data_IF_466105379180
#
_entry.id   IF_466105379180
#
_cell.length_a   1.000
_cell.length_b   1.000
_cell.length_c   1.000
_cell.angle_alpha   90.00
_cell.angle_beta   90.00
_cell.angle_gamma   90.00
#
_symmetry.space_group_name_H-M   'P 1'
#
loop_
_entity.id
_entity.type
_entity.pdbx_description
1 polymer ?
#
# COMPACT_ATOMS: atom_id res chain seq x y z
N UNK A 1 -0.22 22.24 -2.58
CA UNK A 1 0.21 20.56 -2.18
C UNK A 1 -1.30 20.48 -1.69
N UNK A 2 -1.98 18.90 -2.74
CA UNK A 2 -3.10 18.47 -2.39
C UNK A 2 -3.28 18.34 -1.13
N UNK A 3 -2.40 18.11 -0.25
CA UNK A 3 -2.22 17.23 1.34
C UNK A 3 -1.34 18.08 2.27
N UNK A 4 -1.98 19.73 2.84
CA UNK A 4 -0.66 20.35 3.13
C UNK A 4 -0.87 19.90 4.35
N UNK A 5 -1.46 19.11 5.02
CA UNK A 5 -1.56 18.62 6.70
C UNK A 5 -0.59 17.53 6.69
N UNK A 6 -0.12 16.90 5.53
CA UNK A 6 0.37 15.44 5.85
C UNK A 6 1.10 15.33 5.35
N UNK A 7 2.37 14.79 6.28
CA UNK A 7 3.28 14.75 5.87
C UNK A 7 3.54 13.46 4.96
N UNK A 8 4.32 12.96 4.04
CA UNK A 8 4.29 12.13 3.04
C UNK A 8 5.94 11.74 2.70
N UNK A 9 6.31 10.78 3.08
CA UNK A 9 7.84 10.32 3.08
C UNK A 9 7.83 9.37 2.11
N UNK A 10 8.38 9.06 1.23
CA UNK A 10 8.63 9.05 -0.25
C UNK A 10 10.32 7.41 -0.22
N UNK A 11 10.01 6.32 -0.71
CA UNK A 11 11.08 4.79 -0.72
C UNK A 11 10.48 4.16 -1.63
N UNK A 12 11.25 3.91 -2.51
CA UNK A 12 10.98 2.92 -3.42
C UNK A 12 12.23 2.23 -3.89
N UNK A 13 12.53 0.36 -3.97
CA UNK A 13 13.65 0.06 -4.15
C UNK A 13 13.06 -0.80 -5.37
N UNK A 14 13.95 -1.99 -6.07
CA UNK A 14 13.82 -2.79 -7.00
C UNK A 14 14.20 -4.36 -6.09
N UNK A 15 14.42 -4.57 -4.77
CA UNK A 15 14.79 -5.41 -4.00
C UNK A 15 13.42 -5.50 -3.03
N UNK A 16 13.26 -6.77 -3.38
CA UNK A 16 12.13 -7.63 -1.71
C UNK A 16 12.60 -6.81 -0.37
N UNK A 17 13.46 -7.39 -0.15
CA UNK A 17 14.29 -7.70 1.19
C UNK A 17 14.34 -5.96 1.65
N UNK A 18 14.26 -4.70 0.97
CA UNK A 18 14.67 -3.56 1.25
C UNK A 18 12.97 -2.99 1.74
N UNK A 19 11.69 -3.21 0.64
CA UNK A 19 10.65 -3.15 0.45
C UNK A 19 10.39 -3.66 2.20
N UNK A 20 10.30 -4.67 2.76
CA UNK A 20 10.46 -5.63 3.92
C UNK A 20 10.95 -4.51 4.68
N UNK A 21 12.13 -4.64 5.08
CA UNK A 21 12.96 -3.43 5.66
C UNK A 21 12.11 -2.38 5.90
N UNK A 22 11.75 -1.32 4.73
CA UNK A 22 10.48 0.23 4.93
C UNK A 22 9.81 -0.68 5.67
N UNK A 23 8.86 -1.42 5.21
CA UNK A 23 7.43 -2.20 5.95
C UNK A 23 7.60 -2.11 7.75
N UNK A 24 9.18 -2.49 8.03
CA UNK A 24 9.42 -3.07 9.72
C UNK A 24 9.58 -2.14 10.18
N UNK A 25 10.49 -0.80 9.42
CA UNK A 25 10.85 -0.10 10.08
C UNK A 25 9.96 1.77 10.20
N UNK A 26 8.90 1.55 9.32
CA UNK A 26 7.78 3.01 9.41
C UNK A 26 6.48 1.50 10.24
N UNK A 27 6.66 0.45 10.18
CA UNK A 27 4.94 -0.01 10.21
C UNK A 27 4.49 0.19 11.87
N UNK A 28 5.07 0.52 12.39
CA UNK A 28 4.79 0.68 13.87
C UNK A 28 4.77 2.58 14.30
N UNK A 29 5.05 3.16 13.15
CA UNK A 29 5.08 4.74 13.88
C UNK A 29 4.42 5.61 12.94
N UNK A 30 3.92 4.90 11.99
CA UNK A 30 3.08 6.37 10.62
C UNK A 30 1.39 5.45 10.68
N UNK A 31 0.55 6.62 10.63
CA UNK A 31 -0.76 6.65 10.87
C UNK A 31 -1.40 6.23 9.25
N UNK A 32 0.05 5.57 8.38
CA UNK A 32 -0.99 4.72 7.42
C UNK A 32 0.52 4.25 5.85
N UNK A 33 0.22 3.69 5.02
CA UNK A 33 1.08 3.24 4.03
C UNK A 33 0.52 2.98 2.70
N UNK A 34 0.81 3.58 1.77
CA UNK A 34 0.48 3.45 0.31
C UNK A 34 1.31 2.64 -0.57
N UNK A 35 1.35 1.29 -0.64
CA UNK A 35 2.31 0.30 -1.51
C UNK A 35 1.62 -0.31 -2.84
N UNK A 36 2.69 0.52 -3.81
CA UNK A 36 2.79 -0.05 -5.17
C UNK A 36 3.93 -1.29 -5.25
N UNK A 37 2.97 -2.67 -5.10
CA UNK A 37 4.74 -3.55 -5.20
C UNK A 37 4.63 -4.25 -6.22
N UNK A 38 4.54 -3.70 -7.35
CA UNK A 38 4.44 -3.73 -9.09
C UNK A 38 4.18 -5.11 -8.95
N UNK A 39 5.16 -6.00 -9.48
CA UNK A 39 5.09 -7.15 -9.70
C UNK A 39 5.32 -8.14 -8.31
N UNK A 40 5.82 -7.95 -7.22
CA UNK A 40 5.81 -8.83 -6.36
C UNK A 40 4.27 -8.66 -5.25
N UNK A 41 3.64 -8.13 -6.02
CA UNK A 41 1.81 -8.34 -5.48
C UNK A 41 1.57 -9.33 -6.10
N UNK A 42 2.38 -10.09 -6.82
CA UNK A 42 1.99 -11.37 -7.79
C UNK A 42 2.64 -12.46 -7.34
N UNK A 43 3.92 -12.51 -6.44
CA UNK A 43 4.74 -13.02 -6.18
C UNK A 43 5.28 -13.34 -4.85
N UNK A 44 5.52 -12.06 -3.92
CA UNK A 44 5.70 -11.83 -2.72
C UNK A 44 4.83 -12.34 -1.71
N UNK A 45 4.97 -13.59 -0.95
CA UNK A 45 4.38 -13.96 0.59
C UNK A 45 5.53 -13.00 1.24
N UNK A 46 6.71 -13.23 1.45
CA UNK A 46 7.14 -12.58 2.37
C UNK A 46 7.09 -10.96 2.42
N UNK A 47 6.35 -9.89 1.04
CA UNK A 47 5.78 -8.42 1.67
C UNK A 47 4.66 -8.82 2.38
N UNK A 48 3.56 -10.29 2.19
CA UNK A 48 2.00 -10.03 2.76
C UNK A 48 2.65 -10.05 4.02
N UNK A 49 3.77 -11.68 4.40
CA UNK A 49 3.73 -11.57 6.33
C UNK A 49 4.34 -10.00 6.72
N UNK A 50 5.20 -9.23 6.35
CA UNK A 50 5.50 -7.97 6.50
C UNK A 50 4.55 -7.01 6.89
N UNK A 51 3.66 -6.78 5.90
CA UNK A 51 1.97 -6.24 6.29
C UNK A 51 1.33 -6.32 7.30
N UNK A 52 1.52 -8.13 7.80
CA UNK A 52 0.76 -8.50 8.41
C UNK A 52 1.11 -8.50 10.14
N UNK A 53 2.92 -8.36 9.90
CA UNK A 53 3.59 -8.59 11.58
C UNK A 53 3.54 -6.86 11.89
N UNK A 54 2.91 -5.68 11.30
CA UNK A 54 3.33 -4.37 11.14
C UNK A 54 1.39 -4.04 11.80
N UNK A 55 1.32 -2.92 12.38
CA UNK A 55 0.06 -2.14 12.72
C UNK A 55 -0.32 -1.24 12.53
N UNK A 56 0.20 -0.44 11.19
CA UNK A 56 0.67 0.33 10.14
C UNK A 56 -0.34 0.18 9.40
N UNK A 57 -1.98 0.60 9.05
CA UNK A 57 -2.80 -0.05 7.86
C UNK A 57 -2.10 0.55 6.19
N UNK A 58 -2.28 -0.26 5.81
CA UNK A 58 -1.39 -0.17 4.08
C UNK A 58 -2.61 -0.34 3.41
N UNK A 59 -2.68 1.02 2.37
CA UNK A 59 -3.42 0.64 1.38
C UNK A 59 -2.86 0.10 -0.29
N UNK A 60 -3.15 -1.30 -0.72
CA UNK A 60 -2.31 -1.50 -2.16
C UNK A 60 -2.69 -0.43 -3.23
N UNK A 61 -1.62 -0.05 -4.29
CA UNK A 61 -2.26 0.71 -5.07
C UNK A 61 -1.40 0.17 -5.91
N UNK A 62 -1.97 0.09 -7.64
CA UNK A 62 -1.30 0.08 -8.77
C UNK A 62 -1.92 1.27 -9.75
N UNK A 63 -0.67 1.20 -10.51
CA UNK A 63 -1.22 2.59 -11.91
C UNK A 63 -2.36 2.23 -12.36
N UNK A 64 -1.75 0.93 -13.21
CA UNK A 64 -2.63 0.45 -14.42
C UNK A 64 -3.87 -0.73 -13.96
N UNK A 65 -4.76 -1.12 -14.19
CA UNK A 65 -6.10 -1.72 -13.93
C UNK A 65 -5.03 -3.61 -14.28
N UNK A 66 -5.16 -4.03 -13.50
CA UNK A 66 -4.34 -5.39 -13.02
C UNK A 66 -5.31 -6.04 -14.16
N UNK A 67 -6.70 -5.88 -14.00
CA UNK A 67 -7.64 -7.23 -14.68
C UNK A 67 -7.84 -7.45 -15.65
N UNK A 68 -7.35 -6.24 -16.48
CA UNK A 68 -7.17 -5.96 -17.90
C UNK A 68 -6.00 -5.96 -18.57
N UNK A 69 -5.37 -7.00 -17.52
CA UNK A 69 -3.43 -7.51 -18.12
C UNK A 69 -4.07 -9.24 -17.79
N UNK A 70 -2.38 -9.58 -18.16
CA UNK A 70 -2.20 -11.28 -18.45
C UNK A 70 -2.93 -12.01 -16.81
N UNK A 71 -3.68 -13.02 -16.72
CA UNK A 71 -4.24 -13.80 -15.69
C UNK A 71 -3.44 -13.70 -14.46
N UNK A 72 -2.31 -13.84 -14.52
CA UNK A 72 -1.03 -14.31 -13.24
C UNK A 72 -1.32 -12.44 -13.07
N UNK A 73 -1.58 -11.59 -13.70
CA UNK A 73 -1.48 -10.36 -12.86
C UNK A 73 -2.90 -9.78 -11.89
N UNK A 74 -3.91 -10.53 -12.42
CA UNK A 74 -5.34 -10.75 -11.43
C UNK A 74 -5.12 -10.67 -10.46
N UNK A 75 -4.38 -11.92 -9.93
CA UNK A 75 -4.29 -12.41 -8.05
C UNK A 75 -3.12 -11.32 -7.90
N UNK A 76 -3.15 -10.51 -6.58
CA UNK A 76 -2.46 -10.16 -5.58
C UNK A 76 -2.55 -11.12 -4.26
N UNK A 77 -1.24 -11.36 -4.13
CA UNK A 77 -1.15 -12.36 -2.96
C UNK A 77 -1.00 -11.09 -1.73
N UNK A 78 -0.40 -9.51 -1.97
CA UNK A 78 -0.23 -9.07 -0.68
C UNK A 78 -1.89 -8.35 -0.40
N UNK A 79 -2.56 -8.13 -1.06
CA UNK A 79 -3.76 -7.97 -0.85
C UNK A 79 -4.97 -8.02 0.28
N UNK A 80 -4.54 -9.07 0.87
CA UNK A 80 -4.81 -9.82 2.09
C UNK A 80 -4.53 -9.62 2.96
N UNK A 81 -3.28 -8.66 3.10
CA UNK A 81 -2.45 -7.86 3.74
C UNK A 81 -2.69 -6.61 3.99
N UNK A 82 -3.51 -5.75 2.91
CA UNK A 82 -4.52 -4.55 2.66
C UNK A 82 -5.55 -4.16 3.69
N UNK A 83 -5.45 -2.98 4.43
CA UNK A 83 -7.11 -2.52 4.42
C UNK A 83 -7.99 -2.32 2.67
N UNK A 84 -7.61 -2.27 1.73
CA UNK A 84 -7.88 -2.09 0.47
C UNK A 84 -7.23 -2.13 -0.47
N UNK A 85 -7.62 -1.59 -1.42
CA UNK A 85 -6.89 -1.72 -2.66
C UNK A 85 -7.61 -0.70 -3.73
N UNK A 86 -6.57 0.09 -4.67
CA UNK A 86 -7.23 0.96 -5.26
C UNK A 86 -6.22 0.61 -6.92
N UNK A 87 -7.14 0.61 -8.10
CA UNK A 87 -5.85 0.57 -9.01
C UNK A 87 -6.91 0.94 -10.57
N UNK A 88 -6.16 1.12 -11.20
CA UNK A 88 -6.32 1.73 -12.81
C UNK A 88 -6.92 3.29 -13.26
N UNK A 89 -6.39 3.72 -12.09
CA UNK A 89 -6.91 5.17 -12.40
C UNK A 89 -4.75 6.21 -12.73
N UNK A 90 -4.01 5.32 -12.71
CA UNK A 90 -2.82 6.30 -13.13
C UNK A 90 -2.33 6.97 -11.80
N UNK A 91 -1.89 7.97 -12.14
CA UNK A 91 -1.27 8.51 -10.39
C UNK A 91 -2.02 8.59 -9.81
N UNK A 92 -3.60 9.03 -10.01
CA UNK A 92 -4.62 9.36 -9.63
C UNK A 92 -5.11 8.52 -8.20
N UNK A 93 -4.77 7.02 -8.57
CA UNK A 93 -4.39 5.96 -7.50
C UNK A 93 -4.00 6.34 -6.08
N UNK A 94 -3.09 6.89 -5.86
CA UNK A 94 -2.22 7.00 -4.68
C UNK A 94 -2.94 8.19 -4.20
N UNK A 95 -3.67 9.49 -4.95
CA UNK A 95 -4.61 10.33 -3.91
C UNK A 95 -5.66 9.24 -3.16
N UNK A 96 -6.28 8.94 -4.15
CA UNK A 96 -7.14 7.96 -3.36
C UNK A 96 -7.24 7.12 -2.11
N UNK A 97 -5.63 6.34 -2.08
CA UNK A 97 -5.30 5.61 -1.42
C UNK A 97 -4.69 6.74 -0.09
N UNK A 98 -4.28 7.97 -0.16
CA UNK A 98 -3.90 8.86 1.01
C UNK A 98 -5.28 8.86 1.52
N UNK A 99 -6.26 9.41 0.62
CA UNK A 99 -7.81 9.99 1.07
C UNK A 99 -8.33 8.56 2.31
N UNK A 100 -8.48 7.88 1.69
CA UNK A 100 -8.83 6.41 2.57
C UNK A 100 -8.28 6.32 3.39
N UNK A 101 -6.88 6.57 3.81
CA UNK A 101 -6.37 6.38 4.89
C UNK A 101 -6.56 7.17 5.90
N UNK A 102 -6.74 8.70 5.21
CA UNK A 102 -6.85 9.84 6.37
C UNK A 102 -8.42 9.07 6.99
N UNK A 103 -9.49 9.42 5.89
CA UNK A 103 -10.35 8.89 6.22
C UNK A 103 -11.09 8.01 7.59
N UNK A 104 -10.04 6.25 7.44
CA UNK A 104 -9.73 5.78 8.03
C UNK A 104 -9.33 5.66 9.63
N UNK A 105 -7.96 6.74 9.60
CA UNK A 105 -6.96 7.24 10.73
C UNK A 105 -8.77 7.99 11.42
N UNK A 106 -9.04 8.88 11.00
CA UNK A 106 -10.02 9.73 11.31
C UNK A 106 -11.35 8.59 12.47
N UNK A 107 -11.53 7.50 11.68
CA UNK A 107 -12.81 6.18 11.68
C UNK A 107 -12.08 5.82 13.46
N UNK A 108 -10.88 5.34 13.68
CA UNK A 108 -10.19 4.71 14.48
C UNK A 108 -10.06 5.53 15.68
N UNK A 109 -10.37 6.96 15.40
CA UNK A 109 -9.72 7.85 16.93
C UNK A 109 -10.99 7.95 17.47
N UNK A 110 -12.17 7.92 16.56
CA UNK A 110 -13.94 8.38 17.20
C UNK A 110 -14.51 7.22 18.08
N UNK A 111 -13.41 5.69 18.53
CA UNK A 111 -14.02 4.51 18.36
C UNK A 111 -13.16 4.23 19.77
#
# INVERSE_FOLDING_TARGET
ARFPKVRIDYFQSNLEGEIINKIHEVGFDRDGIVLNAGAYTHTSIAILDALRSVSTPTVEVHISNVYQREDFRRRSIISPGCVGFVGGFGLDSYRLAIEALIDNTAQAKAE
#
